data_IF_479346050326
#
_entry.id   IF_479346050326
#
_cell.length_a   1.000
_cell.length_b   1.000
_cell.length_c   1.000
_cell.angle_alpha   90.00
_cell.angle_beta   90.00
_cell.angle_gamma   90.00
#
_symmetry.space_group_name_H-M   'P 1'
#
loop_
_entity.id
_entity.type
_entity.pdbx_description
1 polymer ?
#
# COMPACT_ATOMS: atom_id res chain seq x y z
N UNK A 1 -46.59 -30.66 7.80
CA UNK A 1 -45.73 -30.98 8.66
C UNK A 1 -44.14 -30.84 8.82
N UNK A 2 -43.99 -31.27 8.05
CA UNK A 2 -42.89 -31.72 7.16
C UNK A 2 -41.84 -30.40 6.66
N UNK A 3 -42.15 -29.53 6.22
CA UNK A 3 -41.87 -28.50 5.45
C UNK A 3 -41.30 -27.67 6.32
N UNK A 4 -42.10 -27.48 7.93
CA UNK A 4 -41.47 -26.53 9.14
C UNK A 4 -40.19 -27.56 9.93
N UNK A 5 -40.09 -28.57 10.03
CA UNK A 5 -39.18 -29.44 10.63
C UNK A 5 -37.94 -29.39 9.64
N UNK A 6 -38.11 -29.35 8.26
CA UNK A 6 -37.08 -28.79 7.45
C UNK A 6 -36.13 -27.59 7.59
N UNK A 7 -37.05 -26.57 7.72
CA UNK A 7 -36.37 -25.05 8.05
C UNK A 7 -35.63 -25.15 9.43
N UNK A 8 -36.29 -25.59 10.75
CA UNK A 8 -36.08 -25.52 11.79
C UNK A 8 -34.42 -26.62 11.80
N UNK A 9 -34.43 -27.41 11.16
CA UNK A 9 -32.74 -28.53 11.13
C UNK A 9 -32.07 -27.44 10.22
N UNK A 10 -32.28 -26.59 9.10
CA UNK A 10 -31.77 -25.75 8.27
C UNK A 10 -30.90 -24.65 8.89
N UNK A 11 -31.90 -24.25 10.14
CA UNK A 11 -31.73 -22.98 10.76
C UNK A 11 -30.38 -23.35 11.45
N UNK A 12 -31.14 -24.77 12.24
CA UNK A 12 -30.24 -25.06 13.47
C UNK A 12 -28.62 -25.51 12.98
N UNK A 13 -28.83 -26.40 11.87
CA UNK A 13 -27.35 -26.59 11.56
C UNK A 13 -26.33 -25.45 11.24
N UNK A 14 -27.18 -24.24 10.92
CA UNK A 14 -26.05 -23.12 10.06
C UNK A 14 -26.06 -22.57 11.18
N UNK A 15 -26.77 -22.07 12.21
CA UNK A 15 -26.15 -21.47 13.55
C UNK A 15 -24.93 -22.25 14.01
N UNK A 16 -24.96 -23.25 14.29
CA UNK A 16 -24.24 -24.52 14.82
C UNK A 16 -22.46 -24.18 13.80
N UNK A 17 -22.88 -24.34 12.53
CA UNK A 17 -21.85 -24.51 12.03
C UNK A 17 -21.23 -22.83 12.10
N UNK A 18 -21.79 -21.66 12.08
CA UNK A 18 -21.43 -20.65 12.10
C UNK A 18 -20.58 -20.02 13.93
N UNK A 19 -21.29 -20.80 14.86
CA UNK A 19 -20.23 -21.10 16.07
C UNK A 19 -19.47 -21.87 16.57
N UNK A 20 -19.08 -23.23 15.44
CA UNK A 20 -18.25 -23.88 15.13
C UNK A 20 -16.66 -23.35 14.37
N UNK A 21 -17.52 -22.60 13.46
CA UNK A 21 -16.47 -21.43 12.84
C UNK A 21 -15.70 -20.73 13.47
N UNK A 22 -16.66 -20.06 14.14
CA UNK A 22 -16.07 -18.80 15.17
C UNK A 22 -15.07 -19.57 15.85
N UNK A 23 -15.64 -20.34 17.04
CA UNK A 23 -15.07 -21.40 17.95
C UNK A 23 -13.67 -21.61 17.04
N UNK A 24 -13.49 -22.13 16.21
CA UNK A 24 -12.31 -22.63 15.91
C UNK A 24 -11.15 -21.98 15.25
N UNK A 25 -11.81 -20.75 14.57
CA UNK A 25 -10.86 -19.47 14.57
C UNK A 25 -10.45 -18.65 15.45
N UNK A 26 -10.77 -18.78 17.27
CA UNK A 26 -10.62 -17.95 18.32
C UNK A 26 -9.97 -19.07 18.98
N UNK A 27 -9.82 -20.30 18.56
CA UNK A 27 -9.59 -21.29 19.45
C UNK A 27 -8.14 -22.16 18.56
N UNK A 28 -8.26 -22.25 17.41
CA UNK A 28 -6.74 -22.35 16.52
C UNK A 28 -6.59 -21.53 15.41
N UNK A 29 -5.83 -20.03 15.95
CA UNK A 29 -5.36 -18.97 14.88
C UNK A 29 -4.70 -19.94 14.35
N UNK A 30 -5.10 -20.31 13.19
CA UNK A 30 -4.85 -21.13 12.23
C UNK A 30 -3.40 -20.16 11.56
N UNK A 31 -2.16 -21.16 11.96
CA UNK A 31 -0.58 -20.52 11.70
C UNK A 31 -0.07 -20.38 10.37
N UNK A 32 -1.46 -20.30 9.84
CA UNK A 32 -1.22 -19.15 8.34
C UNK A 32 -1.80 -17.62 8.36
N UNK A 33 -2.35 -17.54 9.71
CA UNK A 33 -2.64 -16.11 9.49
C UNK A 33 -1.43 -15.37 10.07
N UNK A 34 -0.50 -16.29 10.07
CA UNK A 34 1.24 -15.28 10.05
C UNK A 34 1.50 -15.04 8.98
N UNK A 35 0.66 -15.12 7.88
CA UNK A 35 0.76 -14.49 6.47
C UNK A 35 -0.05 -13.57 6.32
N UNK A 36 -0.28 -12.49 7.01
CA UNK A 36 -0.61 -11.23 6.85
C UNK A 36 -0.06 -10.64 5.51
N UNK A 37 -0.42 -10.65 4.31
CA UNK A 37 -0.11 -9.87 3.14
C UNK A 37 -0.63 -7.93 4.04
N UNK A 38 0.08 -8.19 4.76
CA UNK A 38 0.63 -6.85 4.86
C UNK A 38 1.14 -6.11 3.55
N UNK A 39 0.62 -5.49 2.01
CA UNK A 39 1.33 -5.12 1.18
C UNK A 39 1.18 -3.55 1.81
N UNK A 40 2.65 -3.87 2.76
CA UNK A 40 2.79 -2.55 2.65
C UNK A 40 3.17 -1.79 1.55
N UNK A 41 2.23 -0.30 1.96
CA UNK A 41 1.58 0.43 0.86
C UNK A 41 3.06 1.28 -0.02
N UNK A 42 3.21 1.12 -1.15
CA UNK A 42 4.44 1.69 -1.33
C UNK A 42 4.28 2.98 -1.45
N UNK A 43 5.05 4.19 -0.74
CA UNK A 43 4.87 5.50 -1.21
C UNK A 43 5.52 6.15 -2.34
N UNK A 44 5.68 5.15 -3.62
CA UNK A 44 5.67 5.61 -5.06
C UNK A 44 4.68 4.96 -5.72
N UNK A 45 3.27 4.64 -4.92
CA UNK A 45 2.11 4.06 -5.73
C UNK A 45 1.72 5.57 -6.56
N UNK A 46 1.55 5.42 -7.73
CA UNK A 46 1.01 6.30 -8.65
C UNK A 46 1.77 7.51 -9.04
N UNK A 47 3.36 7.93 -8.15
CA UNK A 47 4.33 8.79 -8.69
C UNK A 47 4.07 8.90 -9.79
N UNK A 48 3.72 10.36 -10.75
CA UNK A 48 4.17 10.79 -11.75
C UNK A 48 5.07 11.52 -12.10
N UNK A 49 6.70 11.03 -12.39
CA UNK A 49 7.70 11.99 -12.39
C UNK A 49 7.75 13.01 -13.00
N UNK A 50 7.51 14.46 -13.26
CA UNK A 50 7.65 15.51 -14.35
C UNK A 50 9.54 15.74 -14.25
N UNK A 51 9.95 16.18 -15.87
CA UNK A 51 11.29 16.68 -16.13
C UNK A 51 11.54 17.51 -15.46
N UNK A 52 11.03 18.49 -14.87
CA UNK A 52 11.70 20.22 -14.55
C UNK A 52 12.07 19.52 -13.10
N UNK A 53 11.45 18.24 -12.46
CA UNK A 53 11.91 18.42 -10.43
C UNK A 53 12.97 17.16 -10.96
N UNK A 54 13.53 16.53 -11.55
CA UNK A 54 14.62 15.44 -11.89
C UNK A 54 14.25 13.95 -11.52
N UNK A 55 14.21 13.28 -11.54
CA UNK A 55 13.34 11.92 -11.29
C UNK A 55 14.10 11.56 -10.25
N UNK A 56 15.38 11.45 -9.78
CA UNK A 56 16.25 10.56 -9.08
C UNK A 56 15.91 11.71 -7.54
N UNK A 57 16.01 12.72 -7.48
CA UNK A 57 15.39 13.64 -6.59
C UNK A 57 14.04 13.89 -6.01
N UNK A 58 12.86 13.64 -6.94
CA UNK A 58 11.89 13.28 -6.86
C UNK A 58 11.38 11.99 -5.54
N UNK A 59 12.15 10.80 -6.32
CA UNK A 59 12.04 9.94 -5.49
C UNK A 59 12.55 9.94 -4.28
N UNK A 60 13.82 10.41 -3.97
CA UNK A 60 14.53 10.39 -2.78
C UNK A 60 13.43 11.19 -1.85
N UNK A 61 13.06 12.44 -2.39
CA UNK A 61 12.30 13.05 -1.46
C UNK A 61 10.79 12.25 -0.85
N UNK A 62 10.63 11.67 -2.02
CA UNK A 62 9.36 11.20 -1.56
C UNK A 62 9.53 10.07 -0.39
N UNK A 63 10.38 8.95 -0.56
CA UNK A 63 11.17 8.50 0.50
C UNK A 63 11.68 9.18 2.03
N UNK A 64 11.79 10.35 1.93
CA UNK A 64 12.30 11.33 3.09
C UNK A 64 11.24 11.80 3.61
N UNK A 65 10.04 12.10 2.72
CA UNK A 65 8.79 12.18 3.26
C UNK A 65 8.11 11.45 3.99
N UNK A 66 8.30 9.89 3.71
CA UNK A 66 7.50 8.83 4.12
C UNK A 66 8.44 8.34 5.70
N UNK A 67 9.79 8.43 5.95
CA UNK A 67 10.39 8.30 6.71
C UNK A 67 9.96 9.59 8.04
N UNK A 68 10.17 10.60 7.57
CA UNK A 68 9.67 11.67 8.39
C UNK A 68 8.27 12.05 8.76
N UNK A 69 7.64 11.45 7.94
CA UNK A 69 6.02 11.78 7.70
C UNK A 69 5.63 12.84 7.24
N UNK A 70 6.31 13.84 6.64
CA UNK A 70 6.15 14.92 6.41
C UNK A 70 5.43 15.08 4.54
N UNK A 71 4.22 15.30 5.13
CA UNK A 71 2.80 15.26 3.72
C UNK A 71 3.24 16.87 3.22
N UNK A 72 4.14 18.03 3.23
CA UNK A 72 4.02 18.86 2.61
C UNK A 72 5.62 18.54 1.81
N UNK A 73 6.46 17.88 2.56
CA UNK A 73 7.23 17.54 1.35
C UNK A 73 6.70 16.59 0.30
N UNK A 74 6.02 15.40 0.94
CA UNK A 74 5.04 14.51 0.26
C UNK A 74 4.73 15.38 -1.32
N UNK A 75 3.45 16.22 -0.91
CA UNK A 75 2.75 16.66 -1.62
C UNK A 75 3.21 17.54 -3.00
N UNK A 76 4.47 18.49 -2.73
CA UNK A 76 5.37 19.04 -3.11
C UNK A 76 5.91 17.98 -4.58
N UNK A 77 6.26 16.48 -4.14
CA UNK A 77 6.40 15.42 -5.31
C UNK A 77 5.76 15.00 -6.33
N UNK A 78 4.22 15.47 -5.60
CA UNK A 78 3.51 15.24 -7.03
C UNK A 78 3.27 16.04 -8.13
N UNK A 79 3.07 15.94 -9.47
CA UNK A 79 2.40 16.76 -10.70
C UNK A 79 0.89 16.98 -10.25
N UNK A 80 0.08 17.87 -11.22
CA UNK A 80 -1.17 18.42 -10.70
C UNK A 80 -1.93 17.33 -12.04
N UNK A 81 -1.63 16.88 -12.76
CA UNK A 81 -1.63 15.46 -13.49
C UNK A 81 -1.61 14.21 -12.84
N UNK A 82 -1.35 13.87 -11.97
CA UNK A 82 -1.02 12.82 -11.50
C UNK A 82 -2.15 11.65 -12.02
N UNK A 83 -1.59 10.38 -12.63
CA UNK A 83 -2.41 9.47 -12.91
C UNK A 83 -2.30 8.02 -12.37
N UNK A 84 -3.29 7.14 -12.07
CA UNK A 84 -3.34 6.07 -11.92
C UNK A 84 -3.49 5.31 -13.05
N UNK A 85 -2.80 4.23 -13.24
CA UNK A 85 -2.62 2.87 -14.41
C UNK A 85 -3.63 2.22 -13.65
N UNK A 86 -4.84 1.54 -14.64
CA UNK A 86 -5.43 0.28 -14.36
C UNK A 86 -5.59 -0.26 -15.62
N UNK A 87 -4.51 -1.16 -14.77
CA UNK A 87 -4.12 -2.69 -16.03
C UNK A 87 -3.31 -1.50 -17.00
N UNK A 88 -2.74 -2.15 -18.56
CA UNK A 88 -2.20 -1.55 -19.71
C UNK A 88 -2.96 -0.38 -20.34
N UNK A 89 -4.08 -0.51 -20.07
CA UNK A 89 -4.91 0.18 -21.07
C UNK A 89 -5.80 1.39 -20.67
N UNK A 90 -5.81 1.54 -19.30
CA UNK A 90 -6.45 2.64 -18.60
C UNK A 90 -5.98 3.27 -17.97
N UNK A 91 -5.97 4.86 -17.51
CA UNK A 91 -5.37 5.87 -16.85
C UNK A 91 -6.27 6.87 -16.38
N UNK A 92 -6.37 6.98 -14.78
CA UNK A 92 -7.38 7.44 -14.55
C UNK A 92 -6.64 9.05 -13.43
N UNK A 93 -6.95 10.55 -13.67
CA UNK A 93 -6.25 11.22 -13.41
C UNK A 93 -6.59 10.98 -11.65
N UNK A 94 -5.82 11.29 -10.44
CA UNK A 94 -5.98 11.28 -9.00
C UNK A 94 -6.05 12.24 -8.62
N UNK A 95 -6.79 12.57 -7.64
CA UNK A 95 -6.89 14.01 -7.28
C UNK A 95 -6.16 13.95 -5.70
N UNK A 96 -5.05 14.86 -5.91
CA UNK A 96 -3.79 15.26 -5.10
C UNK A 96 -4.03 14.88 -3.59
N UNK A 97 -4.90 15.52 -3.45
CA UNK A 97 -6.05 15.24 -2.00
C UNK A 97 -6.17 14.16 -1.50
N UNK A 98 -6.66 13.18 -2.34
CA UNK A 98 -7.05 11.95 -1.83
C UNK A 98 -5.37 11.29 -1.98
N UNK A 99 -4.60 11.79 -2.86
CA UNK A 99 -3.19 10.91 -2.53
C UNK A 99 -2.74 11.12 -1.36
N UNK A 100 -2.61 12.55 -1.02
CA UNK A 100 -2.16 13.05 0.25
C UNK A 100 -2.49 12.25 1.45
N UNK A 101 -4.45 12.75 1.13
CA UNK A 101 -4.98 11.95 2.60
C UNK A 101 -4.80 10.33 3.03
N UNK A 102 -4.12 9.71 1.55
CA UNK A 102 -4.14 8.20 1.55
C UNK A 102 -2.34 8.23 2.11
N UNK A 103 -1.80 8.60 1.81
CA UNK A 103 -0.48 9.05 2.45
C UNK A 103 -0.73 9.12 4.08
N UNK A 104 -1.10 9.94 4.55
CA UNK A 104 -1.52 10.15 5.78
C UNK A 104 -1.73 9.22 6.82
N UNK A 105 -2.70 8.37 6.14
CA UNK A 105 -3.76 7.50 6.44
C UNK A 105 -2.54 6.40 6.69
N UNK A 106 -1.81 6.04 5.96
CA UNK A 106 -1.02 5.20 6.02
C UNK A 106 0.12 5.67 6.84
N UNK A 107 1.01 6.63 6.96
CA UNK A 107 1.86 6.85 8.17
C UNK A 107 1.53 6.97 9.13
N UNK A 108 0.73 7.19 9.73
CA UNK A 108 -0.10 7.29 10.77
C UNK A 108 -0.33 5.51 11.41
N UNK A 109 0.11 4.74 10.75
CA UNK A 109 -0.39 3.00 11.18
C UNK A 109 1.01 3.04 11.97
N UNK A 110 1.93 3.86 11.38
CA UNK A 110 3.42 3.45 12.36
C UNK A 110 3.73 4.49 12.86
N UNK A 111 4.50 3.84 13.93
CA UNK A 111 5.32 4.90 15.15
C UNK A 111 6.29 5.30 14.21
N UNK A 112 7.27 4.64 13.87
CA UNK A 112 8.28 5.22 13.15
C UNK A 112 8.70 4.39 11.57
N UNK A 113 8.83 4.87 10.85
CA UNK A 113 9.64 4.20 9.48
C UNK A 113 10.89 4.53 9.26
N UNK A 114 11.73 3.64 9.08
CA UNK A 114 13.17 3.81 8.80
C UNK A 114 13.37 3.15 7.31
N UNK A 115 14.49 4.17 6.37
CA UNK A 115 14.51 3.59 5.25
C UNK A 115 16.30 3.04 5.15
N UNK A 116 16.46 1.87 5.14
CA UNK A 116 17.67 0.88 5.78
C UNK A 116 18.60 1.48 4.28
N UNK A 117 18.22 1.11 2.78
CA UNK A 117 18.43 1.36 2.26
C UNK A 117 17.65 1.78 0.61
N UNK A 118 18.25 2.45 -0.19
CA UNK A 118 17.42 3.52 -1.32
C UNK A 118 18.06 3.33 -2.37
N UNK A 119 18.01 2.38 -3.37
CA UNK A 119 18.75 2.32 -4.36
C UNK A 119 18.09 2.47 -6.05
N UNK A 120 19.06 3.81 -7.09
CA UNK A 120 18.01 3.96 -8.00
C UNK A 120 18.55 3.07 -9.01
N UNK A 121 17.84 2.08 -9.72
CA UNK A 121 18.37 1.46 -10.52
C UNK A 121 18.27 1.61 -12.57
N UNK A 122 17.34 2.73 -12.37
CA UNK A 122 17.20 3.13 -13.76
C UNK A 122 16.41 4.15 -13.45
N UNK A 123 16.49 5.08 -14.74
CA UNK A 123 15.49 5.91 -15.13
C UNK A 123 15.05 5.82 -16.34
N UNK A 124 13.76 6.12 -16.97
CA UNK A 124 13.46 5.36 -18.08
C UNK A 124 12.40 6.78 -18.80
N UNK A 125 12.75 7.38 -19.59
CA UNK A 125 12.25 8.62 -19.98
C UNK A 125 10.79 8.12 -21.29
N UNK A 126 9.71 8.03 -21.13
CA UNK A 126 8.44 8.09 -22.12
C UNK A 126 8.77 9.02 -23.25
N UNK A 127 7.84 8.48 -24.07
CA UNK A 127 8.46 8.93 -25.68
C UNK A 127 8.60 10.32 -26.04
N UNK A 128 7.84 10.85 -25.25
CA UNK A 128 7.33 12.26 -25.04
C UNK A 128 8.73 12.61 -24.17
N UNK A 129 9.45 12.35 -23.57
CA UNK A 129 10.68 13.13 -22.50
C UNK A 129 9.90 14.08 -21.75
N UNK A 130 8.26 13.93 -21.72
CA UNK A 130 7.71 15.10 -20.56
C UNK A 130 7.78 14.02 -18.75
N UNK A 131 7.87 12.91 -18.82
CA UNK A 131 7.59 12.65 -17.60
C UNK A 131 8.72 10.71 -17.51
N UNK A 132 8.74 10.60 -16.72
CA UNK A 132 10.24 9.80 -16.30
C UNK A 132 9.19 8.45 -15.59
N UNK A 133 9.70 7.35 -15.94
CA UNK A 133 9.76 5.91 -14.75
C UNK A 133 11.18 5.62 -13.77
N UNK A 134 11.06 5.25 -13.05
CA UNK A 134 12.24 5.18 -11.94
C UNK A 134 12.30 3.68 -11.39
N UNK A 135 13.16 2.84 -11.79
CA UNK A 135 12.96 1.66 -11.16
C UNK A 135 14.05 1.67 -9.98
N UNK A 136 13.20 1.18 -8.71
CA UNK A 136 13.83 1.78 -7.50
C UNK A 136 13.76 0.33 -6.65
N UNK A 137 14.94 0.05 -5.88
CA UNK A 137 14.98 -1.08 -5.17
C UNK A 137 15.25 -0.38 -3.40
N UNK A 138 14.67 -0.77 -2.86
CA UNK A 138 14.31 -0.30 -1.29
C UNK A 138 14.07 -1.34 -0.53
N UNK A 139 14.89 -0.77 0.95
CA UNK A 139 14.44 -1.71 2.07
C UNK A 139 14.63 -0.71 3.01
N UNK A 140 12.58 -1.32 3.99
CA UNK A 140 12.22 -0.40 4.85
C UNK A 140 12.26 -1.12 6.41
N UNK A 141 12.11 -0.50 7.75
CA UNK A 141 11.86 -1.32 9.17
C UNK A 141 10.35 0.15 9.35
N UNK A 142 9.81 -0.90 9.82
CA UNK A 142 8.99 -0.01 10.22
C UNK A 142 7.99 -0.26 11.30
N UNK A 143 7.73 0.26 12.62
CA UNK A 143 7.28 0.16 13.70
C UNK A 143 6.06 0.49 13.82
N UNK A 144 4.73 -0.39 13.93
CA UNK A 144 3.32 -0.45 14.21
C UNK A 144 3.28 0.71 15.19
N UNK A 145 2.03 1.01 15.87
CA UNK A 145 1.81 1.81 17.00
C UNK A 145 1.39 0.65 18.20
N UNK A 146 1.00 -0.52 18.01
CA UNK A 146 1.14 -1.71 18.62
C UNK A 146 2.12 -2.55 18.99
N UNK A 147 3.63 -1.62 18.50
CA UNK A 147 5.28 -2.41 18.48
C UNK A 147 5.16 -3.77 17.57
N UNK A 148 4.64 -3.93 16.47
CA UNK A 148 4.92 -4.92 15.76
C UNK A 148 6.58 -3.82 14.78
N UNK A 149 7.16 -4.72 14.74
CA UNK A 149 8.06 -4.67 14.19
C UNK A 149 8.23 -5.52 12.53
N UNK A 150 8.08 -4.57 11.50
CA UNK A 150 7.78 -5.00 10.08
C UNK A 150 9.60 -4.35 9.21
N UNK A 151 9.77 -5.59 8.74
CA UNK A 151 11.03 -5.26 7.87
C UNK A 151 10.43 -5.69 6.30
N UNK A 152 10.60 -4.79 5.43
CA UNK A 152 10.21 -4.84 4.18
C UNK A 152 11.11 -4.84 3.19
N UNK A 153 11.48 -5.48 1.53
CA UNK A 153 12.15 -5.06 0.95
C UNK A 153 11.49 -4.93 -0.13
N UNK A 154 11.51 -3.98 -1.57
CA UNK A 154 10.89 -3.86 -2.28
C UNK A 154 11.84 -3.98 -3.71
N UNK A 155 10.90 -3.72 -4.98
CA UNK A 155 11.79 -3.21 -6.29
C UNK A 155 10.12 -2.47 -6.80
N UNK A 156 9.96 -1.49 -7.49
CA UNK A 156 9.43 -0.80 -7.76
C UNK A 156 9.63 -0.05 -9.33
N UNK A 157 8.88 0.38 -10.13
CA UNK A 157 8.85 0.87 -10.93
C UNK A 157 7.62 1.80 -11.04
N UNK A 158 8.01 3.14 -10.86
CA UNK A 158 7.30 4.21 -10.94
C UNK A 158 6.40 4.32 -11.84
N UNK A 159 5.13 4.06 -12.08
CA UNK A 159 3.89 4.10 -13.54
C UNK A 159 4.28 4.69 -14.69
#
# INVERSE_FOLDING_TARGET
>A
MEIVLGFFIGVGTSILTSLFVKTFNDRFPTASDSRFFLTVKNPLRHLQISRARGPIATVKRVFNAWETKDENAYRSCWHDEAHKNVGDYFSTKQDLDEIVERFRANSSTYESIEIKYLNIEGVYWNVDRKTARVKTRYGQRLVRQDGLLVEERGRECTP
#
